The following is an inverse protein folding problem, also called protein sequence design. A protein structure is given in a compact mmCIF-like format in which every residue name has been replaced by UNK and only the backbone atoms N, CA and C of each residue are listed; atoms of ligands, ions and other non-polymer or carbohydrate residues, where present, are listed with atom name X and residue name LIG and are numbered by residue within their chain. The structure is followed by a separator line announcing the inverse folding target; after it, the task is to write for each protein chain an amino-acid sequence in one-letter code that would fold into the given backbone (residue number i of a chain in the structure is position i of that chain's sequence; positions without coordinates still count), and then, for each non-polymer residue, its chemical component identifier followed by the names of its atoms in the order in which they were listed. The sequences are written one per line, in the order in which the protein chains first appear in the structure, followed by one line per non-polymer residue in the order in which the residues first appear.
data_IF_063914220612
#
_entry.id   IF_063914220612
#
_cell.length_a   1.000
_cell.length_b   1.000
_cell.length_c   1.000
_cell.angle_alpha   90.00
_cell.angle_beta   90.00
_cell.angle_gamma   90.00
#
_symmetry.space_group_name_H-M   'P 1'
#
loop_
_entity.id
_entity.type
_entity.pdbx_description
1 polymer ?
#
# COMPACT_ATOMS: atom_id res chain seq x y z
N UNK A 1 6.01 5.71 -26.29
CA UNK A 1 5.72 6.20 -27.83
C UNK A 1 7.17 5.86 -28.51
N UNK A 2 6.82 4.47 -29.14
CA UNK A 2 7.97 4.04 -30.56
C UNK A 2 6.53 3.82 -31.32
N UNK A 3 6.98 4.68 -32.56
CA UNK A 3 6.36 3.90 -34.09
C UNK A 3 6.82 2.88 -34.52
N UNK A 4 6.23 2.15 -34.89
CA UNK A 4 6.93 1.32 -36.15
C UNK A 4 5.65 1.18 -37.10
N UNK A 5 5.70 1.47 -38.06
CA UNK A 5 4.70 1.24 -39.74
C UNK A 5 5.32 0.01 -39.86
N UNK A 6 4.43 -0.74 -40.66
CA UNK A 6 4.85 -1.84 -41.87
C UNK A 6 3.18 -1.42 -42.92
N UNK A 7 3.97 -0.64 -43.93
CA UNK A 7 2.94 -1.08 -45.12
C UNK A 7 4.13 -2.55 -46.12
N UNK A 8 2.67 -2.86 -46.55
CA UNK A 8 3.36 -4.43 -47.91
C UNK A 8 1.65 -4.46 -48.37
N UNK A 9 1.61 -4.20 -49.55
CA UNK A 9 0.80 -3.99 -50.41
C UNK A 9 1.32 -5.04 -51.73
N UNK A 10 0.19 -6.31 -51.60
CA UNK A 10 -0.15 -7.42 -52.80
C UNK A 10 -1.60 -7.61 -52.65
N UNK A 11 -1.51 -8.17 -53.79
CA UNK A 11 -3.14 -8.11 -54.99
C UNK A 11 -3.87 -9.20 -54.26
N UNK A 12 -5.56 -8.92 -54.54
CA UNK A 12 -6.74 -9.81 -54.34
C UNK A 12 -6.16 -11.43 -55.43
N UNK A 13 -6.93 -12.16 -54.43
CA UNK A 13 -8.38 -12.95 -54.80
C UNK A 13 -8.73 -14.06 -54.19
N UNK A 14 -9.80 -14.36 -53.52
CA UNK A 14 -10.72 -15.52 -52.78
C UNK A 14 -10.91 -16.28 -51.82
N UNK A 15 -11.79 -16.28 -51.33
CA UNK A 15 -12.44 -16.41 -50.13
C UNK A 15 -13.15 -18.28 -50.14
N UNK A 16 -13.20 -19.39 -49.68
CA UNK A 16 -14.09 -20.18 -48.67
C UNK A 16 -14.07 -21.21 -48.62
N UNK A 17 -13.26 -21.79 -47.21
CA UNK A 17 -14.15 -22.19 -46.14
C UNK A 17 -14.85 -23.46 -46.07
N UNK A 18 -14.79 -24.52 -45.02
CA UNK A 18 -15.25 -25.42 -44.77
C UNK A 18 -14.11 -26.56 -44.86
N UNK A 19 -14.28 -27.29 -43.57
CA UNK A 19 -14.69 -27.85 -42.81
C UNK A 19 -13.49 -28.56 -41.71
N UNK A 20 -12.78 -27.95 -40.77
CA UNK A 20 -12.80 -28.58 -39.03
C UNK A 20 -12.30 -30.52 -39.08
N UNK A 21 -11.01 -30.01 -37.93
CA UNK A 21 -11.64 -30.58 -36.58
C UNK A 21 -10.53 -31.16 -36.29
N UNK A 22 -9.40 -30.25 -35.06
CA UNK A 22 -8.43 -30.92 -34.04
C UNK A 22 -8.02 -29.01 -33.41
N UNK A 23 -7.62 -28.88 -31.93
CA UNK A 23 -7.67 -28.04 -31.52
C UNK A 23 -8.90 -27.28 -30.86
N UNK A 24 -9.65 -27.99 -29.76
CA UNK A 24 -10.23 -27.32 -28.83
C UNK A 24 -9.35 -27.31 -27.85
N UNK A 25 -8.99 -25.98 -27.35
CA UNK A 25 -8.65 -25.59 -26.08
C UNK A 25 -7.66 -24.99 -26.23
N UNK A 26 -8.06 -23.32 -25.49
CA UNK A 26 -7.27 -22.45 -25.06
C UNK A 26 -6.43 -20.95 -26.48
N UNK A 27 -7.47 -20.85 -27.20
CA UNK A 27 -7.37 -19.37 -27.84
C UNK A 27 -7.04 -18.66 -26.29
N UNK A 28 -5.87 -18.20 -26.01
CA UNK A 28 -4.90 -17.30 -25.08
C UNK A 28 -5.41 -15.81 -25.67
N UNK A 29 -7.09 -15.31 -25.36
CA UNK A 29 -6.86 -14.01 -25.13
C UNK A 29 -6.14 -12.70 -25.57
N UNK A 30 -5.95 -12.16 -26.35
CA UNK A 30 -4.78 -11.16 -26.06
C UNK A 30 -5.07 -10.94 -25.32
N UNK A 31 -4.29 -9.85 -24.18
CA UNK A 31 -4.51 -8.96 -22.96
C UNK A 31 -5.71 -7.70 -23.85
N UNK A 32 -6.82 -7.18 -23.12
CA UNK A 32 -6.92 -5.93 -23.30
C UNK A 32 -5.57 -4.75 -23.10
N UNK A 33 -6.05 -3.57 -24.41
CA UNK A 33 -5.45 -2.80 -23.96
C UNK A 33 -5.07 -2.36 -22.51
N UNK A 34 -6.34 -2.23 -21.88
CA UNK A 34 -6.05 -2.14 -20.41
C UNK A 34 -5.31 -2.79 -19.56
N UNK A 35 -5.30 -4.61 -19.80
CA UNK A 35 -4.09 -5.23 -19.49
C UNK A 35 -3.39 -4.56 -19.69
N UNK A 36 -2.75 -4.39 -20.91
CA UNK A 36 -1.07 -4.18 -21.42
C UNK A 36 -0.61 -2.64 -20.21
N UNK A 37 -1.47 -1.74 -20.70
CA UNK A 37 -1.15 -0.55 -19.75
C UNK A 37 -0.82 -0.72 -17.99
N UNK A 38 -1.82 -1.50 -17.26
CA UNK A 38 -1.36 -2.26 -16.12
C UNK A 38 -0.35 -3.06 -15.63
N UNK A 39 0.26 -3.81 -17.01
CA UNK A 39 1.46 -4.71 -17.13
C UNK A 39 2.42 -4.04 -17.08
N UNK A 40 2.61 -2.88 -18.04
CA UNK A 40 3.57 -1.95 -18.09
C UNK A 40 3.40 -0.99 -16.87
N UNK A 41 2.53 -0.49 -16.11
CA UNK A 41 2.86 -0.21 -14.76
C UNK A 41 3.37 -0.87 -14.19
N UNK A 42 2.94 -2.35 -13.97
CA UNK A 42 3.82 -3.32 -12.64
C UNK A 42 5.39 -3.04 -12.80
N UNK A 43 5.61 -3.37 -14.11
CA UNK A 43 6.76 -3.82 -14.63
C UNK A 43 7.94 -2.47 -14.40
N UNK A 44 7.23 -1.35 -14.55
CA UNK A 44 7.94 -0.02 -14.30
C UNK A 44 8.07 0.32 -12.78
N UNK A 45 7.00 0.13 -12.15
CA UNK A 45 6.81 0.60 -10.76
C UNK A 45 7.95 -0.75 -9.64
N UNK A 46 7.84 -2.20 -10.56
CA UNK A 46 8.17 -2.99 -9.52
C UNK A 46 9.93 -2.46 -9.75
N UNK A 47 10.11 -1.91 -11.06
CA UNK A 47 11.71 -1.98 -10.97
C UNK A 47 12.26 -0.69 -10.13
N UNK A 48 11.51 -0.01 -10.59
CA UNK A 48 11.65 1.61 -10.09
C UNK A 48 11.80 1.50 -8.83
N UNK A 49 10.49 1.27 -8.19
CA UNK A 49 10.74 1.57 -6.43
C UNK A 49 9.97 0.39 -5.81
N UNK A 50 9.20 -0.87 -5.98
CA UNK A 50 8.63 -1.55 -5.23
C UNK A 50 10.01 -2.26 -4.52
N UNK A 51 10.58 -3.05 -5.52
CA UNK A 51 11.64 -3.95 -5.22
C UNK A 51 13.05 -3.34 -4.44
N UNK A 52 13.43 -2.15 -5.05
CA UNK A 52 14.23 -1.36 -4.69
C UNK A 52 13.97 -1.31 -3.19
N UNK A 53 12.76 -0.83 -2.59
CA UNK A 53 12.27 -0.57 -1.92
C UNK A 53 11.97 -1.49 -0.91
N UNK A 54 11.93 -2.77 -1.01
CA UNK A 54 11.51 -4.19 -0.08
C UNK A 54 13.46 -4.59 0.21
N UNK A 55 13.76 -4.41 -0.87
CA UNK A 55 15.26 -4.78 -0.68
C UNK A 55 16.01 -3.65 0.07
N UNK A 56 15.84 -2.77 0.22
CA UNK A 56 16.30 -1.33 1.26
C UNK A 56 15.82 -2.06 2.99
N UNK A 57 14.32 -2.10 2.86
CA UNK A 57 13.97 -2.90 4.50
C UNK A 57 14.49 -3.97 4.85
N UNK A 58 14.52 -4.77 3.59
CA UNK A 58 15.23 -6.54 4.06
C UNK A 58 16.52 -5.87 4.49
N UNK A 59 17.70 -5.04 3.97
CA UNK A 59 18.98 -5.03 4.22
C UNK A 59 19.35 -4.46 5.38
N UNK A 60 18.08 -3.45 5.88
CA UNK A 60 18.46 -2.60 7.15
C UNK A 60 17.51 -3.70 8.44
N UNK A 61 16.91 -4.55 8.33
CA UNK A 61 16.36 -5.38 9.31
C UNK A 61 17.57 -5.90 10.44
N UNK A 62 16.88 -6.02 11.70
CA UNK A 62 18.25 -5.80 12.71
C UNK A 62 18.64 -7.69 12.51
N UNK A 63 17.87 -8.54 11.63
CA UNK A 63 18.78 -9.69 11.66
C UNK A 63 19.93 -9.89 10.51
N UNK A 64 19.78 -8.86 9.50
CA UNK A 64 20.78 -8.91 8.24
C UNK A 64 22.20 -8.38 8.54
N UNK A 65 22.48 -7.59 9.87
CA UNK A 65 23.83 -7.01 10.13
C UNK A 65 24.55 -7.67 10.63
N UNK A 66 25.85 -7.26 10.62
CA UNK A 66 27.23 -8.54 10.92
C UNK A 66 27.30 -7.73 12.75
N UNK A 67 27.30 -9.16 13.31
CA UNK A 67 27.51 -8.77 14.42
C UNK A 67 28.47 -8.06 15.22
N UNK A 68 29.61 -7.31 14.73
CA UNK A 68 30.77 -7.07 14.77
C UNK A 68 30.86 -5.57 15.59
N UNK A 69 29.55 -4.30 15.07
CA UNK A 69 29.53 -2.91 15.65
C UNK A 69 28.87 -2.48 16.61
N UNK A 70 29.00 -2.71 18.05
CA UNK A 70 28.13 -2.18 18.91
C UNK A 70 27.86 -0.90 19.11
N UNK A 71 27.56 -0.04 18.24
CA UNK A 71 27.68 1.40 18.15
C UNK A 71 26.48 1.78 17.32
N UNK A 72 25.96 1.06 16.63
CA UNK A 72 24.23 1.32 15.63
C UNK A 72 23.24 0.24 16.77
N UNK A 73 22.39 1.55 17.45
CA UNK A 73 21.31 0.74 17.92
C UNK A 73 20.06 0.53 16.90
N UNK A 74 19.85 -0.98 16.93
CA UNK A 74 18.86 -1.84 16.01
C UNK A 74 17.86 -0.79 15.98
N UNK A 75 17.28 -0.68 14.78
CA UNK A 75 16.03 0.07 14.80
C UNK A 75 14.99 -0.70 14.18
N UNK A 76 13.53 -0.44 14.99
CA UNK A 76 12.67 -1.65 14.52
C UNK A 76 11.92 -0.73 12.76
N UNK A 77 12.19 -1.95 11.99
CA UNK A 77 11.76 -1.45 10.48
C UNK A 77 9.80 -1.42 10.36
N UNK A 78 9.58 -0.80 10.06
CA UNK A 78 7.86 -0.50 9.33
C UNK A 78 7.38 -0.79 8.04
N UNK A 79 7.06 -1.44 7.54
CA UNK A 79 6.40 -1.50 6.10
C UNK A 79 5.14 -1.37 5.68
N UNK A 80 4.89 -0.26 4.84
CA UNK A 80 3.59 -0.46 4.15
C UNK A 80 3.32 -0.35 2.83
N UNK A 81 2.08 -0.45 2.02
CA UNK A 81 1.47 -0.22 1.07
C UNK A 81 0.65 0.59 1.26
N UNK A 82 0.90 1.50 0.11
CA UNK A 82 -0.97 2.50 0.06
C UNK A 82 -1.58 2.61 -1.61
N UNK A 83 -2.57 2.06 -0.95
CA UNK A 83 -3.80 1.37 -2.50
C UNK A 83 -4.86 2.66 -2.14
N UNK A 84 -4.59 3.47 -1.74
CA UNK A 84 -5.80 4.36 -1.85
C UNK A 84 -5.91 5.37 -2.71
N UNK A 85 -6.94 5.36 -3.79
CA UNK A 85 -7.28 6.63 -4.75
C UNK A 85 -8.24 7.46 -4.49
N UNK A 86 -8.02 8.83 -4.20
CA UNK A 86 -8.85 9.58 -4.09
C UNK A 86 -9.79 10.10 -5.16
N UNK A 87 -11.15 9.76 -4.98
CA UNK A 87 -12.19 9.57 -5.60
C UNK A 87 -12.32 10.60 -6.42
N UNK A 88 -12.15 12.03 -5.72
CA UNK A 88 -12.72 13.14 -6.39
C UNK A 88 -11.00 13.71 -7.51
N UNK A 89 -10.00 12.92 -7.66
CA UNK A 89 -8.81 13.18 -8.59
C UNK A 89 -9.36 13.04 -10.11
N UNK A 90 -8.75 13.96 -10.74
CA UNK A 90 -9.03 14.13 -12.38
C UNK A 90 -9.00 13.07 -13.11
N UNK A 91 -7.89 12.14 -12.69
CA UNK A 91 -7.55 10.90 -13.76
C UNK A 91 -7.96 9.93 -13.92
N UNK A 92 -7.69 9.61 -15.06
CA UNK A 92 -8.96 7.97 -15.05
C UNK A 92 -8.54 7.16 -14.38
N UNK A 93 -9.49 6.35 -14.13
CA UNK A 93 -9.81 5.52 -13.27
C UNK A 93 -9.10 4.30 -13.06
N UNK A 94 -8.61 3.71 -14.33
CA UNK A 94 -7.63 2.99 -14.69
C UNK A 94 -6.03 3.74 -14.33
N UNK A 95 -5.63 4.55 -13.54
CA UNK A 95 -4.12 4.99 -13.05
C UNK A 95 -4.30 4.33 -11.56
N UNK A 96 -5.29 3.99 -10.77
CA UNK A 96 -5.19 3.40 -9.80
C UNK A 96 -4.54 4.37 -9.02
N UNK A 97 -3.73 3.98 -7.91
CA UNK A 97 -2.87 4.83 -6.77
C UNK A 97 -1.27 4.88 -7.55
N UNK A 98 -1.58 6.48 -7.84
CA UNK A 98 0.13 7.20 -8.29
C UNK A 98 1.05 7.32 -7.25
N UNK A 99 1.89 7.22 -7.64
CA UNK A 99 2.81 7.67 -6.91
C UNK A 99 3.02 9.21 -6.77
N UNK A 100 3.27 9.24 -5.21
CA UNK A 100 3.27 10.99 -4.18
C UNK A 100 1.87 11.26 -4.11
N UNK A 101 0.62 10.26 -4.42
CA UNK A 101 -0.29 10.54 -3.85
C UNK A 101 -0.94 10.85 -2.16
N UNK A 102 -0.17 9.55 -1.89
CA UNK A 102 0.38 9.52 -0.16
C UNK A 102 0.47 10.56 0.42
N UNK A 103 1.45 11.46 0.12
CA UNK A 103 1.79 12.47 0.86
C UNK A 103 0.13 13.61 1.05
N UNK A 104 -0.09 13.35 -0.01
CA UNK A 104 -1.50 14.49 0.77
C UNK A 104 -2.25 14.35 1.99
N UNK A 105 -2.25 12.66 2.06
CA UNK A 105 -2.81 12.14 3.66
C UNK A 105 -1.92 12.14 4.50
N UNK A 106 -0.58 12.28 4.59
CA UNK A 106 0.46 12.62 5.25
C UNK A 106 0.48 13.38 5.84
N UNK A 107 0.46 14.53 5.00
CA UNK A 107 0.78 15.91 5.46
C UNK A 107 -0.78 16.64 5.95
N UNK A 108 -2.09 16.10 6.11
CA UNK A 108 -3.24 16.56 6.26
C UNK A 108 -3.56 17.38 5.27
N UNK A 109 -3.24 17.29 3.77
CA UNK A 109 -3.90 17.74 2.63
C UNK A 109 -5.53 17.75 2.68
N UNK A 110 -6.25 16.66 3.16
CA UNK A 110 -7.64 16.77 3.43
C UNK A 110 -8.10 17.09 3.89
N UNK A 111 -7.44 18.29 4.59
CA UNK A 111 -7.98 19.44 5.76
C UNK A 111 -7.79 20.52 5.30
N UNK A 112 -7.10 20.76 4.13
CA UNK A 112 -7.12 22.37 3.53
C UNK A 112 -7.86 22.71 3.11
N UNK A 113 -8.90 24.12 2.99
CA UNK A 113 -9.76 24.12 2.27
C UNK A 113 -9.20 25.21 1.58
N UNK A 114 -7.93 25.19 1.15
CA UNK A 114 -7.16 26.55 -0.02
C UNK A 114 -6.84 25.44 -0.92
N UNK A 115 -6.17 24.24 -1.05
CA UNK A 115 -6.07 22.84 -1.59
C UNK A 115 -7.23 22.61 -2.51
N UNK A 116 -8.21 22.11 -1.62
CA UNK A 116 -9.78 21.80 -2.40
C UNK A 116 -10.59 22.64 -3.00
N UNK A 117 -10.40 23.70 -2.72
CA UNK A 117 -10.84 24.94 -3.57
C UNK A 117 -10.51 25.45 -4.73
N UNK A 118 -9.10 24.71 -5.27
CA UNK A 118 -8.11 24.73 -6.47
C UNK A 118 -7.88 23.47 -7.04
N UNK A 119 -7.82 22.47 -6.27
CA UNK A 119 -7.71 21.01 -6.75
C UNK A 119 -8.21 20.33 -7.01
N UNK A 120 -8.42 19.36 -6.29
CA UNK A 120 -9.53 18.72 -5.16
C UNK A 120 -10.53 18.10 -4.14
N UNK A 121 -11.40 17.68 -4.23
CA UNK A 121 -12.04 17.79 -2.43
C UNK A 121 -11.71 16.08 -2.27
N UNK A 122 -11.86 16.14 -0.90
CA UNK A 122 -11.80 15.05 -0.03
C UNK A 122 -13.16 14.41 0.40
N UNK A 123 -13.40 13.27 0.68
CA UNK A 123 -14.39 12.75 1.76
C UNK A 123 -14.28 12.61 2.88
N UNK A 124 -15.27 12.32 3.64
CA UNK A 124 -14.85 11.91 5.23
C UNK A 124 -14.48 11.39 5.64
N UNK A 125 -14.17 9.99 5.17
CA UNK A 125 -13.58 8.61 4.75
C UNK A 125 -11.99 9.13 4.50
N UNK A 126 -11.83 10.05 3.65
CA UNK A 126 -10.16 10.16 2.78
C UNK A 126 -9.87 11.11 4.31
N UNK A 127 -10.51 11.97 5.01
CA UNK A 127 -9.77 12.54 5.98
C UNK A 127 -9.90 11.98 7.56
N UNK A 128 -10.53 10.97 7.52
CA UNK A 128 -10.29 9.70 8.44
C UNK A 128 -8.77 8.79 8.13
N UNK A 129 -8.80 8.50 6.82
CA UNK A 129 -7.49 7.94 6.26
C UNK A 129 -6.43 8.58 6.69
N UNK A 130 -6.82 9.70 6.16
CA UNK A 130 -5.22 10.85 7.03
C UNK A 130 -4.89 11.11 8.17
N UNK A 131 -5.79 10.93 9.15
CA UNK A 131 -5.60 11.15 10.60
C UNK A 131 -5.13 9.91 11.14
N UNK A 132 -5.61 8.37 10.58
CA UNK A 132 -4.80 7.30 10.81
C UNK A 132 -3.54 7.58 10.24
N UNK A 133 -3.05 7.98 9.30
CA UNK A 133 -1.63 7.57 8.40
C UNK A 133 -1.17 8.63 9.46
N UNK A 134 -1.91 9.94 9.85
CA UNK A 134 -1.06 11.12 10.15
C UNK A 134 -0.57 10.59 11.93
N UNK A 135 -1.64 9.93 12.57
CA UNK A 135 -0.95 9.35 13.54
C UNK A 135 0.06 8.17 13.75
N UNK A 136 0.08 7.35 12.98
CA UNK A 136 0.96 6.23 12.77
C UNK A 136 2.56 7.25 12.56
N UNK A 137 2.51 8.27 11.72
CA UNK A 137 3.48 8.94 11.66
C UNK A 137 4.11 9.72 12.66
N UNK A 138 3.08 10.37 13.37
CA UNK A 138 3.71 11.29 14.69
C UNK A 138 3.97 10.12 15.61
N UNK A 139 3.33 9.12 15.54
CA UNK A 139 4.15 8.38 16.82
C UNK A 139 5.40 7.57 16.44
N UNK A 140 5.65 7.29 15.34
CA UNK A 140 6.89 6.87 15.11
C UNK A 140 7.93 7.84 14.90
N UNK A 141 7.54 9.10 14.66
CA UNK A 141 8.32 10.25 14.76
C UNK A 141 8.74 10.59 16.30
N UNK A 142 7.63 10.23 16.68
CA UNK A 142 8.27 10.49 18.75
C UNK A 142 8.66 9.50 19.08
N UNK A 143 8.33 8.25 18.87
CA UNK A 143 8.80 7.13 20.00
C UNK A 143 9.65 5.67 19.33
N UNK A 144 9.93 6.15 18.10
CA UNK A 144 10.21 5.04 17.24
C UNK A 144 9.40 3.59 16.70
N UNK A 145 8.03 3.44 17.47
CA UNK A 145 7.01 2.62 17.00
C UNK A 145 5.89 3.33 16.44
N UNK A 146 5.36 3.17 15.19
CA UNK A 146 3.52 3.63 15.06
C UNK A 146 2.85 3.18 15.88
N UNK A 147 2.99 1.99 16.97
CA UNK A 147 1.61 1.66 17.58
C UNK A 147 1.65 2.18 18.87
N UNK A 148 2.68 3.33 19.20
CA UNK A 148 2.43 3.83 20.49
C UNK A 148 2.20 5.35 20.57
N UNK A 149 0.84 5.35 21.04
CA UNK A 149 -0.12 6.94 21.37
C UNK A 149 0.88 8.02 22.24
N UNK A 150 0.32 8.83 22.46
CA UNK A 150 0.65 9.28 23.36
C UNK A 150 0.64 9.13 24.90
N UNK A 151 1.22 9.33 25.82
CA UNK A 151 0.89 8.48 27.30
C UNK A 151 1.46 7.12 27.24
N UNK A 152 1.62 6.22 26.20
CA UNK A 152 2.25 5.28 26.21
C UNK A 152 1.23 4.06 25.98
N UNK A 153 0.02 4.94 25.30
CA UNK A 153 -1.28 3.52 25.27
C UNK A 153 -0.74 3.22 23.74
N UNK A 154 -1.38 2.12 23.57
CA UNK A 154 -1.35 0.96 21.90
C UNK A 154 -2.65 1.78 21.46
N UNK A 155 -2.28 1.58 20.12
CA UNK A 155 -3.48 2.09 19.01
C UNK A 155 -4.20 0.99 19.17
N UNK A 156 -4.16 -0.34 19.48
CA UNK A 156 -5.19 -1.13 19.77
C UNK A 156 -6.18 -0.76 20.70
N UNK A 157 -5.88 -0.17 21.69
CA UNK A 157 -6.85 -0.05 22.90
C UNK A 157 -7.62 1.18 22.51
N UNK A 158 -7.73 1.33 21.56
CA UNK A 158 -9.08 2.68 21.05
C UNK A 158 -9.92 1.41 20.23
N UNK A 159 -9.59 0.76 19.47
CA UNK A 159 -10.67 0.02 18.82
C UNK A 159 -11.86 -1.17 20.30
N UNK A 160 -11.28 -0.97 21.47
CA UNK A 160 -12.11 -1.48 22.85
C UNK A 160 -13.13 -0.92 22.96
N UNK A 161 -13.28 0.18 21.96
CA UNK A 161 -14.58 0.31 22.68
C UNK A 161 -15.85 0.11 21.69
N UNK A 162 -15.40 -0.85 20.50
CA UNK A 162 -16.41 -1.38 19.71
C UNK A 162 -16.35 -3.37 19.65
N UNK A 163 -16.97 -3.60 20.07
CA UNK A 163 -17.22 -5.20 20.27
C UNK A 163 -17.24 -6.15 21.48
N UNK A 164 -18.01 -6.97 21.41
CA UNK A 164 -18.72 -7.97 22.11
C UNK A 164 -17.32 -9.17 22.16
N UNK A 165 -17.07 -9.58 23.62
CA UNK A 165 -17.35 -10.54 24.01
C UNK A 165 -16.74 -10.96 25.30
N UNK A 166 -17.26 -11.27 26.30
CA UNK A 166 -16.61 -12.58 27.37
C UNK A 166 -15.87 -12.09 28.10
N UNK A 167 -16.05 -10.98 29.36
CA UNK A 167 -15.12 -11.55 31.13
C UNK A 167 -14.23 -9.96 31.30
N UNK A 168 -15.18 -9.00 31.09
CA UNK A 168 -14.75 -7.64 31.36
C UNK A 168 -16.00 -7.51 32.62
N UNK A 169 -16.11 -6.95 33.80
CA UNK A 169 -16.53 -6.35 34.49
C UNK A 169 -16.97 -4.89 34.09
N UNK A 170 -18.37 -5.26 33.96
CA UNK A 170 -19.44 -3.67 34.30
C UNK A 170 -19.03 -2.43 33.91
N UNK A 171 -18.28 -1.87 32.52
CA UNK A 171 -18.28 -0.86 31.70
C UNK A 171 -18.91 -1.02 31.02
N UNK A 172 -20.50 0.14 30.42
CA UNK A 172 -21.06 0.25 29.44
C UNK A 172 -20.00 0.96 28.44
N UNK A 173 -20.75 0.38 26.91
CA UNK A 173 -20.25 1.29 25.80
C UNK A 173 -20.29 2.57 25.92
N UNK A 174 -20.83 3.46 25.74
CA UNK A 174 -20.94 4.56 26.46
C UNK A 174 -20.25 4.98 27.64
N UNK A 175 -19.60 4.78 28.18
CA UNK A 175 -18.32 5.26 29.37
C UNK A 175 -17.20 4.51 28.90
N UNK A 176 -16.94 3.64 27.95
CA UNK A 176 -15.77 3.56 27.26
C UNK A 176 -15.59 4.41 25.90
N UNK A 177 -16.86 4.48 25.16
CA UNK A 177 -16.05 5.91 24.63
C UNK A 177 -15.82 7.34 24.84
N UNK A 178 -16.71 7.25 25.98
CA UNK A 178 -16.22 8.89 26.63
C UNK A 178 -14.66 8.88 27.15
N UNK A 179 -14.20 7.84 27.58
CA UNK A 179 -12.52 7.47 27.93
C UNK A 179 -11.74 7.64 26.78
N UNK A 180 -12.43 7.09 25.63
CA UNK A 180 -11.58 7.33 24.24
C UNK A 180 -11.46 8.81 24.06
N UNK A 181 -12.63 9.06 24.36
CA UNK A 181 -12.94 11.00 23.67
C UNK A 181 -12.25 11.56 24.52
N UNK A 182 -11.92 11.71 25.97
CA UNK A 182 -11.28 12.43 26.78
C UNK A 182 -9.75 11.87 26.29
N UNK A 183 -9.46 10.80 26.52
CA UNK A 183 -8.13 10.37 26.51
C UNK A 183 -7.73 11.29 24.99
N UNK A 184 -8.52 10.99 23.63
CA UNK A 184 -8.25 11.71 22.77
C UNK A 184 -7.82 13.23 22.38
N UNK A 185 -8.89 13.67 23.53
CA UNK A 185 -8.90 15.01 23.50
C UNK A 185 -7.24 15.34 24.39
N UNK A 186 -7.60 14.48 25.52
CA UNK A 186 -5.90 15.07 26.36
C UNK A 186 -4.58 14.92 25.64
N UNK A 187 -4.56 14.08 24.66
CA UNK A 187 -3.21 13.76 23.81
C UNK A 187 -3.47 14.46 22.72
N UNK A 188 -4.40 15.37 22.23
CA UNK A 188 -4.25 16.10 21.03
C UNK A 188 -4.80 15.25 19.63
N UNK A 189 -5.30 14.43 19.89
CA UNK A 189 -5.66 13.47 18.29
C UNK A 189 -6.85 13.54 18.18
N UNK A 190 -7.06 13.25 16.81
CA UNK A 190 -8.14 13.54 15.96
C UNK A 190 -8.99 12.14 16.50
N UNK A 191 -10.68 13.62 17.11
CA UNK A 191 -11.86 12.58 17.27
C UNK A 191 -12.22 11.40 16.26
N UNK A 192 -12.05 11.84 15.20
CA UNK A 192 -11.93 10.78 14.06
C UNK A 192 -11.50 9.30 14.56
N UNK A 193 -10.48 9.25 14.93
CA UNK A 193 -9.89 7.85 15.67
C UNK A 193 -10.87 6.84 16.43
N UNK A 194 -11.62 7.46 17.49
CA UNK A 194 -12.77 7.22 18.25
C UNK A 194 -13.62 6.20 17.23
N UNK A 195 -13.89 6.26 16.22
CA UNK A 195 -14.47 5.59 15.00
C UNK A 195 -13.37 4.79 13.90
N UNK A 196 -12.44 5.02 14.47
CA UNK A 196 -11.51 4.07 13.39
C UNK A 196 -11.19 2.74 13.64
N UNK A 197 -11.06 1.89 12.86
CA UNK A 197 -10.60 0.39 13.11
C UNK A 197 -8.97 0.48 12.87
N UNK A 198 -8.12 1.02 13.91
CA UNK A 198 -7.12 0.48 13.74
C UNK A 198 -6.55 -0.50 13.72
N UNK A 199 -5.26 -1.08 13.29
CA UNK A 199 -4.41 -2.23 13.11
C UNK A 199 -3.18 -2.45 14.31
N UNK A 200 -2.16 -3.28 14.25
CA UNK A 200 -1.20 -3.01 14.83
C UNK A 200 -0.36 -3.10 13.46
N UNK A 201 0.46 -2.08 13.96
CA UNK A 201 1.75 -2.00 12.97
C UNK A 201 2.20 -2.93 12.83
N UNK A 202 2.97 -3.65 12.20
CA UNK A 202 3.64 -5.34 12.38
C UNK A 202 5.20 -4.69 12.20
N UNK A 203 6.03 -4.88 12.58
CA UNK A 203 7.65 -4.49 12.32
C UNK A 203 7.68 -5.44 11.44
N UNK A 204 8.66 -5.53 10.30
CA UNK A 204 8.67 -5.84 9.24
C UNK A 204 10.43 -6.81 9.74
N UNK A 205 10.49 -8.07 9.57
CA UNK A 205 11.32 -9.07 9.59
C UNK A 205 11.83 -9.76 8.62
N UNK A 206 12.71 -10.32 8.19
CA UNK A 206 12.82 -11.32 7.40
C UNK A 206 12.17 -12.51 7.11
N UNK A 207 11.40 -12.94 8.19
CA UNK A 207 10.81 -14.44 8.43
C UNK A 207 9.45 -13.82 8.22
N UNK A 208 8.45 -13.04 8.55
CA UNK A 208 7.39 -12.14 8.35
C UNK A 208 7.25 -11.29 7.15
N UNK A 209 8.37 -10.74 6.99
CA UNK A 209 7.86 -9.99 6.16
C UNK A 209 6.79 -8.97 6.00
N UNK A 210 6.60 -8.87 7.17
CA UNK A 210 4.93 -8.05 7.54
C UNK A 210 4.76 -6.97 7.19
N UNK A 211 3.95 -6.14 6.60
CA UNK A 211 3.80 -4.99 6.15
C UNK A 211 2.29 -4.13 6.16
N UNK A 212 1.84 -3.01 6.81
CA UNK A 212 0.59 -2.77 6.81
C UNK A 212 0.02 -1.97 5.26
N UNK A 213 -1.37 -2.32 5.34
CA UNK A 213 -1.87 -1.89 3.42
C UNK A 213 -3.01 -1.02 4.01
N UNK A 214 -2.49 0.21 3.56
CA UNK A 214 -3.73 1.28 3.97
C UNK A 214 -4.71 1.02 2.45
N UNK A 215 -5.82 0.00 2.49
CA UNK A 215 -6.55 -0.15 1.76
C UNK A 215 -7.08 0.69 0.58
N UNK A 216 -7.79 0.55 -0.70
CA UNK A 216 -8.77 1.24 -1.51
C UNK A 216 -9.86 1.78 -0.67
N UNK A 217 -10.71 0.85 0.32
CA UNK A 217 -11.86 1.37 0.93
C UNK A 217 -11.17 2.71 2.56
N UNK A 218 -11.16 3.37 2.19
CA UNK A 218 -10.59 4.71 3.26
C UNK A 218 -11.58 4.08 4.52
N UNK A 219 -10.46 3.60 5.45
CA UNK A 219 -10.50 3.36 7.08
C UNK A 219 -10.45 1.37 7.69
N UNK A 220 -10.28 1.13 6.38
CA UNK A 220 -10.09 -0.44 6.47
C UNK A 220 -8.35 -0.90 6.31
N UNK A 221 -7.85 -0.70 7.52
CA UNK A 221 -6.29 -1.19 7.11
C UNK A 221 -6.36 -3.00 7.17
N UNK A 222 -5.13 -3.40 6.82
CA UNK A 222 -5.29 -4.37 6.71
C UNK A 222 -3.61 -5.04 6.72
N UNK A 223 -3.25 -6.37 7.00
CA UNK A 223 -1.69 -6.67 6.95
C UNK A 223 -1.42 -7.92 6.12
N UNK A 224 -0.35 -7.26 5.09
CA UNK A 224 0.26 -8.40 3.85
C UNK A 224 1.26 -8.82 4.64
N UNK A 225 1.54 -9.99 4.02
CA UNK A 225 2.98 -10.77 3.88
C UNK A 225 3.47 -11.17 2.32
N UNK A 226 4.96 -10.82 2.32
CA UNK A 226 5.94 -11.48 1.65
C UNK A 226 5.63 -10.11 0.65
N UNK A 227 5.67 -9.23 0.60
CA UNK A 227 5.26 -7.99 -0.61
C UNK A 227 6.25 -7.98 -1.86
N UNK A 228 5.33 -8.45 -3.20
CA UNK A 228 5.91 -8.54 -4.65
C UNK A 228 6.84 -9.82 -4.91
N UNK A 229 7.07 -10.64 -4.03
CA UNK A 229 8.12 -11.69 -3.40
C UNK A 229 8.39 -12.44 -4.80
N UNK A 230 7.46 -12.87 -5.58
CA UNK A 230 7.85 -13.07 -7.02
C UNK A 230 8.70 -12.46 -7.98
N UNK A 231 8.27 -11.65 -8.05
CA UNK A 231 8.05 -10.09 -8.92
C UNK A 231 9.39 -9.63 -8.71
N UNK A 232 10.05 -9.11 -7.55
CA UNK A 232 11.65 -8.80 -6.86
C UNK A 232 12.50 -10.27 -7.00
N UNK A 233 11.91 -11.43 -6.66
CA UNK A 233 13.01 -12.19 -7.59
C UNK A 233 12.88 -12.47 -8.69
N UNK A 234 12.33 -12.21 -9.98
CA UNK A 234 12.62 -11.79 -11.35
C UNK A 234 13.56 -10.76 -11.71
N UNK A 235 13.42 -9.66 -10.57
CA UNK A 235 14.25 -8.33 -11.30
C UNK A 235 15.96 -8.82 -10.42
N UNK A 236 15.38 -9.51 -9.22
CA UNK A 236 16.71 -9.36 -8.24
C UNK A 236 17.99 -10.74 -8.55
N UNK A 237 17.23 -11.55 -9.22
CA UNK A 237 17.90 -12.88 -9.38
C UNK A 237 17.97 -13.44 -11.35
N UNK A 238 16.83 -13.13 -11.68
CA UNK A 238 16.35 -13.77 -12.91
C UNK A 238 16.90 -12.82 -14.64
N UNK A 239 16.73 -11.24 -13.80
CA UNK A 239 17.55 -10.58 -14.82
C UNK A 239 18.72 -9.98 -15.21
N UNK A 240 19.28 -10.40 -14.17
CA UNK A 240 20.74 -10.55 -14.48
C UNK A 240 21.63 -11.02 -14.83
N UNK A 241 20.82 -12.62 -14.85
CA UNK A 241 21.17 -14.04 -15.37
C UNK A 241 21.27 -13.61 -16.86
N UNK A 242 19.78 -13.50 -17.27
CA UNK A 242 19.35 -13.26 -18.57
C UNK A 242 20.43 -12.24 -19.38
N UNK A 243 20.86 -11.26 -18.63
CA UNK A 243 21.28 -10.10 -19.04
C UNK A 243 23.29 -10.75 -19.45
N UNK A 244 23.24 -11.38 -18.80
CA UNK A 244 24.84 -12.42 -19.27
C UNK A 244 24.77 -13.41 -19.94
N UNK A 245 23.60 -14.10 -20.38
CA UNK A 245 23.76 -15.11 -21.22
C UNK A 245 23.35 -14.44 -22.47
N UNK A 246 22.95 -13.32 -22.95
CA UNK A 246 22.25 -12.76 -24.11
C UNK A 246 23.70 -11.99 -24.60
N UNK A 247 24.91 -11.84 -23.70
CA UNK A 247 25.73 -11.36 -24.37
C UNK A 247 27.05 -12.17 -24.57
N UNK A 248 26.81 -13.86 -24.91
CA UNK A 248 27.35 -14.88 -25.80
C UNK A 248 26.71 -15.30 -26.59
#
# INVERSE_FOLDING_TARGET
MLCIGLFAGATETSLKFVLLTALSSTVHSQPSLASWTERLEMISSDRSFKCPTIEMATAVTDENRISGNRRAQTLPVYFYEFQHRTQSVQWPAWTGTMHGYEIEYVFGIPYSPQFQATYYRFTDEERKLSDMMMTYWANFARTGDPNILPHGKQVMDLNQADGDDGDALLVEPEQKLKQVIDYLTEARLPASLSRSHLISWPQYHNKSSAFLIFKEDPGHLSVGTEPRKRECLFWHRWYPILLQESKQ
#
